data_IF_321399143237
#
_entry.id   IF_321399143237
#
_cell.length_a   1.000
_cell.length_b   1.000
_cell.length_c   1.000
_cell.angle_alpha   90.00
_cell.angle_beta   90.00
_cell.angle_gamma   90.00
#
_symmetry.space_group_name_H-M   'P 1'
#
loop_
_entity.id
_entity.type
_entity.pdbx_description
1 polymer ?
#
# COMPACT_ATOMS: atom_id res chain seq x y z
N UNK A 1 -7.51 -10.52 -24.62
CA UNK A 1 -6.55 -9.77 -23.62
C UNK A 1 -6.72 -10.76 -21.82
N UNK A 2 -5.32 -11.10 -21.53
CA UNK A 2 -5.66 -11.79 -20.21
C UNK A 2 -5.36 -11.52 -18.77
N UNK A 3 -6.66 -12.02 -18.05
CA UNK A 3 -6.00 -11.68 -16.55
C UNK A 3 -5.36 -12.81 -15.87
N UNK A 4 -3.62 -12.12 -15.92
CA UNK A 4 -2.63 -13.20 -15.54
C UNK A 4 -2.39 -14.88 -16.30
N UNK A 5 -1.13 -15.16 -15.40
CA UNK A 5 -0.28 -15.78 -16.87
C UNK A 5 -0.69 -17.74 -16.47
N UNK A 6 -0.31 -18.38 -17.24
CA UNK A 6 -0.62 -19.44 -17.54
C UNK A 6 -0.89 -20.35 -15.98
N UNK A 7 -0.06 -20.03 -14.49
CA UNK A 7 0.00 -20.51 -13.65
C UNK A 7 -1.48 -20.15 -12.79
N UNK A 8 -2.41 -19.09 -13.19
CA UNK A 8 -3.08 -18.77 -12.50
C UNK A 8 -4.41 -19.50 -13.00
N UNK A 9 -4.04 -20.03 -14.58
CA UNK A 9 -5.38 -20.93 -15.61
C UNK A 9 -5.15 -22.15 -14.50
N UNK A 10 -4.45 -22.91 -14.09
CA UNK A 10 -4.22 -24.30 -13.09
C UNK A 10 -4.63 -23.74 -12.09
N UNK A 11 -4.50 -22.52 -11.11
CA UNK A 11 -4.93 -22.75 -9.92
C UNK A 11 -6.51 -22.41 -9.98
N UNK A 12 -6.91 -21.75 -11.01
CA UNK A 12 -8.10 -21.24 -11.45
C UNK A 12 -8.96 -22.63 -11.59
N UNK A 13 -8.44 -23.17 -12.10
CA UNK A 13 -9.30 -24.89 -12.75
C UNK A 13 -9.50 -25.57 -11.66
N UNK A 14 -8.20 -25.69 -10.67
CA UNK A 14 -8.49 -26.55 -9.33
C UNK A 14 -9.63 -25.41 -8.26
N UNK A 15 -9.39 -23.80 -8.08
CA UNK A 15 -10.24 -23.16 -7.52
C UNK A 15 -11.65 -22.92 -7.76
N UNK A 16 -11.80 -23.79 -8.78
CA UNK A 16 -13.18 -23.27 -9.75
C UNK A 16 -13.89 -21.80 -9.71
N UNK A 17 -12.17 -21.45 -9.66
CA UNK A 17 -12.66 -19.29 -10.20
C UNK A 17 -12.92 -19.27 -11.75
N UNK A 18 -13.64 -18.76 -12.00
CA UNK A 18 -13.27 -18.08 -13.86
C UNK A 18 -12.64 -17.09 -13.92
N UNK A 19 -11.68 -17.62 -14.52
CA UNK A 19 -10.44 -16.51 -15.03
C UNK A 19 -11.07 -16.30 -16.83
N UNK A 20 -11.39 -15.15 -17.06
CA UNK A 20 -11.99 -14.45 -17.93
C UNK A 20 -10.96 -14.50 -18.88
N UNK A 21 -10.56 -15.02 -20.09
CA UNK A 21 -9.44 -15.07 -21.40
C UNK A 21 -10.21 -14.40 -22.66
N UNK A 22 -9.99 -13.57 -23.20
CA UNK A 22 -10.20 -12.97 -24.95
C UNK A 22 -9.07 -13.90 -25.37
N UNK A 23 -8.57 -15.23 -25.52
CA UNK A 23 -7.95 -15.80 -26.37
C UNK A 23 -8.69 -16.84 -27.60
N UNK A 24 -10.09 -16.64 -27.22
CA UNK A 24 -11.42 -16.91 -28.45
C UNK A 24 -11.00 -16.24 -29.61
N UNK A 25 -10.65 -16.32 -30.73
CA UNK A 25 -10.60 -15.43 -31.94
C UNK A 25 -12.11 -15.53 -32.62
N UNK A 26 -13.13 -16.97 -32.56
CA UNK A 26 -14.47 -16.46 -32.98
C UNK A 26 -14.91 -16.21 -31.94
N UNK A 27 -15.07 -15.78 -30.78
CA UNK A 27 -15.95 -14.89 -30.32
C UNK A 27 -15.68 -13.24 -30.21
N UNK A 28 -14.18 -13.02 -29.80
CA UNK A 28 -13.49 -11.85 -29.93
C UNK A 28 -12.70 -11.08 -31.15
N UNK A 29 -12.25 -12.04 -32.62
CA UNK A 29 -11.81 -11.25 -33.46
C UNK A 29 -10.68 -11.38 -33.24
N UNK A 30 -9.37 -11.11 -34.43
CA UNK A 30 -7.82 -11.29 -34.46
C UNK A 30 -7.23 -9.76 -33.12
N UNK A 31 -6.65 -10.35 -33.09
CA UNK A 31 -6.04 -8.93 -32.83
C UNK A 31 -5.05 -8.05 -33.60
N UNK A 32 -5.96 -7.27 -33.54
CA UNK A 32 -4.87 -5.85 -34.92
C UNK A 32 -3.60 -4.97 -34.45
N UNK A 33 -3.51 -4.62 -33.31
CA UNK A 33 -2.61 -4.21 -32.52
C UNK A 33 -2.36 -4.20 -30.85
N UNK A 34 -1.17 -4.22 -30.54
CA UNK A 34 -0.79 -4.63 -29.35
C UNK A 34 0.44 -3.37 -29.26
N UNK A 35 -0.26 -2.59 -28.07
CA UNK A 35 0.83 -1.70 -27.17
C UNK A 35 1.41 -2.36 -25.83
N UNK A 36 2.43 -3.14 -25.60
CA UNK A 36 3.00 -3.58 -24.59
C UNK A 36 3.48 -2.25 -23.80
N UNK A 37 2.99 -3.05 -22.50
CA UNK A 37 3.70 -1.61 -21.15
C UNK A 37 5.10 -1.87 -21.22
N UNK A 38 6.09 -2.75 -21.68
CA UNK A 38 7.54 -2.08 -22.13
C UNK A 38 7.87 -0.94 -22.88
N UNK A 39 6.55 -1.61 -24.13
CA UNK A 39 6.86 -0.82 -25.68
C UNK A 39 6.62 0.28 -24.73
N UNK A 40 5.88 1.17 -24.43
CA UNK A 40 5.25 2.32 -24.29
C UNK A 40 5.99 3.02 -22.85
N UNK A 41 6.88 2.23 -22.31
CA UNK A 41 7.89 2.96 -21.81
C UNK A 41 9.01 2.96 -22.31
N UNK A 42 9.19 2.32 -23.43
CA UNK A 42 10.34 2.68 -24.16
C UNK A 42 10.19 3.63 -25.23
N UNK A 43 9.02 4.24 -25.28
CA UNK A 43 8.52 5.07 -26.18
C UNK A 43 8.39 6.27 -25.08
N UNK A 44 8.43 6.32 -23.98
CA UNK A 44 8.43 7.54 -23.50
C UNK A 44 7.08 7.93 -22.88
N UNK A 45 6.03 7.10 -22.99
CA UNK A 45 4.43 7.36 -22.92
C UNK A 45 3.76 6.77 -21.64
N UNK A 46 4.71 5.96 -20.66
CA UNK A 46 5.21 5.54 -19.05
C UNK A 46 5.98 5.77 -18.80
N UNK A 47 6.04 5.73 -17.28
CA UNK A 47 6.98 5.69 -16.35
C UNK A 47 7.12 4.19 -16.09
N UNK A 48 8.39 3.45 -16.00
CA UNK A 48 8.93 2.38 -15.72
C UNK A 48 8.39 2.06 -14.22
N UNK A 49 7.86 1.02 -13.27
CA UNK A 49 6.88 0.67 -12.13
C UNK A 49 8.34 0.02 -11.43
N UNK A 50 8.58 0.29 -10.18
CA UNK A 50 9.23 -0.39 -9.18
C UNK A 50 8.91 -1.66 -7.89
N UNK A 51 9.26 -2.49 -8.16
CA UNK A 51 8.36 -3.26 -6.92
C UNK A 51 9.51 -3.29 -5.77
N UNK A 52 9.03 -2.95 -4.67
CA UNK A 52 9.83 -2.88 -3.59
C UNK A 52 8.79 -3.86 -2.30
N UNK A 53 9.88 -4.66 -1.79
CA UNK A 53 9.52 -5.66 -0.84
C UNK A 53 10.30 -5.10 0.45
N UNK A 54 9.36 -4.66 1.64
CA UNK A 54 10.18 -4.35 2.30
C UNK A 54 9.47 -5.48 3.77
N UNK A 55 10.80 -6.50 4.41
CA UNK A 55 10.18 -6.74 5.38
C UNK A 55 10.37 -6.09 6.97
N UNK A 56 9.56 -5.96 8.23
CA UNK A 56 9.90 -5.17 9.10
C UNK A 56 9.53 -6.40 10.17
N UNK A 57 10.79 -6.44 11.25
CA UNK A 57 10.54 -7.26 12.07
C UNK A 57 9.40 -7.09 13.43
N UNK A 58 9.20 -7.24 14.01
CA UNK A 58 7.71 -7.04 14.79
C UNK A 58 8.59 -6.54 16.22
N UNK A 59 9.51 -7.45 16.28
CA UNK A 59 9.86 -7.42 18.15
C UNK A 59 10.78 -5.81 17.69
N UNK A 60 11.13 -5.89 16.51
CA UNK A 60 11.53 -3.99 16.78
C UNK A 60 10.44 -3.37 16.49
N UNK A 61 9.29 -3.30 16.27
CA UNK A 61 8.78 -2.09 16.23
C UNK A 61 7.59 -2.47 17.32
N UNK A 62 7.52 -3.39 18.06
CA UNK A 62 7.00 -3.33 19.43
C UNK A 62 7.85 -2.92 20.55
N UNK A 63 9.26 -3.23 21.06
CA UNK A 63 9.92 -2.24 21.54
C UNK A 63 9.86 -0.92 21.06
N UNK A 64 9.21 -0.56 20.19
CA UNK A 64 9.32 1.16 20.20
C UNK A 64 8.16 1.69 20.41
N UNK A 65 7.06 0.92 20.01
CA UNK A 65 5.44 0.95 20.06
C UNK A 65 4.87 1.02 21.37
N UNK A 66 5.52 0.67 22.29
CA UNK A 66 4.60 -0.13 23.77
C UNK A 66 4.50 1.20 24.32
N UNK A 67 4.60 2.18 24.54
CA UNK A 67 3.82 3.67 24.78
C UNK A 67 2.24 3.02 24.65
N UNK A 68 2.20 3.58 23.18
CA UNK A 68 0.81 2.68 22.40
C UNK A 68 0.03 1.84 22.35
N UNK A 69 1.09 0.32 22.54
CA UNK A 69 0.43 -0.48 22.59
C UNK A 69 0.01 -1.00 24.03
N UNK A 70 0.19 -0.43 24.69
CA UNK A 70 0.39 -0.09 26.28
C UNK A 70 -1.40 0.47 26.25
N UNK A 71 -2.04 0.71 25.55
CA UNK A 71 -3.35 1.52 25.87
C UNK A 71 -4.57 0.44 25.79
N UNK A 72 -4.94 0.60 27.27
CA UNK A 72 -6.14 -0.55 26.96
C UNK A 72 -7.11 0.08 25.94
N UNK A 73 -7.27 0.71 25.29
CA UNK A 73 -8.84 1.97 24.64
C UNK A 73 -8.03 1.41 23.19
N UNK A 74 -6.82 1.29 22.90
CA UNK A 74 -6.43 1.11 21.42
C UNK A 74 -6.42 -0.15 21.20
N UNK A 75 -7.50 -0.39 19.95
CA UNK A 75 -7.16 -1.74 19.34
C UNK A 75 -6.42 -1.96 18.12
N UNK A 76 -5.13 -1.16 18.44
CA UNK A 76 -3.97 -1.61 17.84
C UNK A 76 -2.81 -2.98 17.83
N UNK A 77 -3.03 -3.47 17.06
CA UNK A 77 -2.43 -4.53 16.78
C UNK A 77 -0.55 -4.25 16.49
N UNK A 78 0.22 -5.03 16.88
CA UNK A 78 1.36 -4.95 16.54
C UNK A 78 1.77 -5.41 15.35
N UNK A 79 0.76 -6.15 14.65
CA UNK A 79 0.69 -6.24 13.06
C UNK A 79 0.61 -4.80 12.05
N UNK A 80 -0.75 -4.26 12.75
CA UNK A 80 -1.35 -2.75 11.66
C UNK A 80 -0.14 -2.07 12.06
N UNK A 81 0.64 -2.09 13.24
CA UNK A 81 1.45 -0.81 13.73
C UNK A 81 2.95 -1.27 12.64
N UNK A 82 3.39 -2.54 12.67
CA UNK A 82 4.19 -2.76 11.66
C UNK A 82 4.30 -2.95 10.28
N UNK A 83 2.69 -2.61 9.76
CA UNK A 83 1.75 -2.44 8.28
C UNK A 83 2.39 -0.86 8.08
N UNK A 84 1.74 -0.08 9.04
CA UNK A 84 2.05 1.41 9.12
C UNK A 84 3.48 2.39 9.11
N UNK A 85 4.39 1.65 10.07
CA UNK A 85 6.20 1.85 9.99
C UNK A 85 6.90 1.21 8.42
N UNK A 86 6.61 0.02 8.16
CA UNK A 86 7.06 -0.16 6.96
C UNK A 86 6.04 0.57 5.64
N UNK A 87 4.98 0.99 5.28
CA UNK A 87 4.43 1.99 4.79
C UNK A 87 5.24 3.71 5.03
N UNK A 88 5.44 3.92 6.09
CA UNK A 88 6.47 5.08 6.09
C UNK A 88 7.96 4.84 5.91
N UNK A 89 8.68 4.09 6.03
CA UNK A 89 9.66 3.56 5.40
C UNK A 89 9.94 3.56 3.78
N UNK A 90 8.97 3.21 3.64
CA UNK A 90 8.70 2.85 1.96
C UNK A 90 8.60 4.08 1.36
N UNK A 91 7.98 4.83 2.06
CA UNK A 91 7.55 6.29 1.46
C UNK A 91 9.20 7.42 1.56
N UNK A 92 9.81 7.16 3.07
CA UNK A 92 10.76 7.75 3.24
C UNK A 92 12.10 7.28 2.28
N UNK A 93 11.89 6.27 1.72
CA UNK A 93 12.93 5.19 0.75
C UNK A 93 14.04 5.52 1.70
N UNK A 94 13.88 5.14 2.97
CA UNK A 94 14.71 4.49 4.11
C UNK A 94 15.57 2.87 3.77
N UNK A 95 16.67 2.98 3.92
CA UNK A 95 17.23 1.59 3.87
C UNK A 95 17.51 0.55 2.16
N UNK A 96 16.77 1.81 1.53
CA UNK A 96 16.52 1.14 -0.22
C UNK A 96 17.47 1.79 -1.36
N UNK A 97 18.95 2.72 -0.37
CA UNK A 97 19.87 3.43 -1.26
C UNK A 97 20.34 2.31 -2.20
N UNK A 98 20.80 1.17 -2.11
CA UNK A 98 21.08 -0.15 -3.10
C UNK A 98 19.93 0.00 -4.02
N UNK A 99 19.04 -0.16 -4.20
CA UNK A 99 18.02 -0.55 -4.68
C UNK A 99 17.73 0.84 -5.98
N UNK A 100 17.76 2.04 -5.04
CA UNK A 100 17.35 3.19 -5.96
C UNK A 100 18.27 3.79 -6.89
N UNK A 101 18.82 3.49 -7.86
CA UNK A 101 19.56 4.18 -8.68
C UNK A 101 19.67 6.08 -9.20
N UNK A 102 19.44 6.84 -7.79
CA UNK A 102 19.73 8.02 -7.69
C UNK A 102 18.60 9.02 -6.91
N UNK A 103 17.43 8.30 -7.10
CA UNK A 103 16.43 9.28 -6.38
C UNK A 103 15.98 8.75 -4.98
N UNK A 104 16.63 9.46 -3.54
CA UNK A 104 16.58 9.83 -2.50
C UNK A 104 15.60 10.38 -2.05
N UNK A 105 14.39 11.16 -2.85
CA UNK A 105 13.61 11.93 -2.21
C UNK A 105 12.36 11.35 -2.26
N UNK A 106 11.87 11.49 -0.49
CA UNK A 106 10.61 10.63 -0.52
C UNK A 106 9.44 10.95 -1.10
N UNK A 107 8.33 10.02 -1.29
CA UNK A 107 7.06 9.85 -1.92
C UNK A 107 6.19 11.21 -1.27
N UNK A 108 5.69 11.96 -2.41
CA UNK A 108 4.55 12.36 -1.63
C UNK A 108 3.13 12.22 -1.69
N UNK A 109 3.36 11.03 -2.35
CA UNK A 109 1.62 10.70 -2.54
C UNK A 109 1.44 9.09 -2.67
N UNK A 110 0.68 7.77 -2.33
CA UNK A 110 0.15 7.03 -2.43
C UNK A 110 -0.96 6.92 -1.99
N UNK A 111 -1.61 5.38 -2.56
CA UNK A 111 -2.85 4.78 -2.77
C UNK A 111 -2.23 3.42 -1.77
N UNK A 112 -3.00 3.29 -0.29
CA UNK A 112 -2.76 2.10 0.54
C UNK A 112 -4.24 1.49 -0.40
N UNK A 113 -4.14 0.32 0.21
CA UNK A 113 -5.01 -1.13 0.01
C UNK A 113 -5.42 -1.72 0.95
N UNK A 114 -6.76 -2.03 1.72
CA UNK A 114 -6.95 -2.94 2.87
C UNK A 114 -8.04 -3.15 2.40
N UNK A 115 -7.95 -4.43 3.49
CA UNK A 115 -9.03 -5.78 3.35
C UNK A 115 -10.36 -5.43 3.81
N UNK A 116 -10.65 -4.86 4.83
CA UNK A 116 -12.05 -4.14 5.24
C UNK A 116 -11.80 -2.93 5.14
N UNK A 117 -13.35 -2.17 5.07
CA UNK A 117 -13.47 -0.79 5.70
C UNK A 117 -13.92 -0.32 7.12
N UNK A 118 -14.38 -1.51 7.98
CA UNK A 118 -14.58 -1.05 9.64
C UNK A 118 -13.91 -2.58 10.00
N UNK A 119 -13.42 -2.75 11.05
CA UNK A 119 -12.56 -3.54 11.76
C UNK A 119 -13.85 -4.39 12.33
N UNK A 120 -13.94 -5.53 12.03
CA UNK A 120 -14.49 -6.64 12.65
C UNK A 120 -14.74 -7.14 13.76
N UNK A 121 -15.39 -6.90 14.96
CA UNK A 121 -15.73 -7.98 16.27
C UNK A 121 -15.68 -9.13 16.20
N UNK A 122 -14.69 -9.22 16.68
CA UNK A 122 -14.81 -11.23 16.98
C UNK A 122 -14.71 -11.88 15.80
N UNK A 123 -13.85 -11.57 14.45
CA UNK A 123 -13.67 -12.29 13.58
C UNK A 123 -12.60 -13.31 13.89
N UNK A 124 -12.45 -14.13 13.30
CA UNK A 124 -11.37 -15.44 13.87
C UNK A 124 -9.74 -14.76 13.00
N UNK A 125 -10.34 -14.16 12.07
CA UNK A 125 -8.90 -13.63 11.22
C UNK A 125 -8.88 -12.52 11.31
N UNK A 126 -7.94 -11.67 11.96
CA UNK A 126 -7.23 -10.76 11.84
C UNK A 126 -7.55 -9.71 10.29
N UNK A 127 -8.09 -9.07 10.00
CA UNK A 127 -8.47 -7.94 8.88
C UNK A 127 -7.96 -6.50 8.65
N UNK A 128 -6.54 -5.71 8.12
CA UNK A 128 -6.71 -4.51 7.82
C UNK A 128 -7.83 -3.69 7.41
N UNK A 129 -8.20 -2.82 8.82
CA UNK A 129 -9.54 -1.78 8.61
C UNK A 129 -8.46 -0.34 7.75
N UNK A 130 -8.90 -0.22 6.91
CA UNK A 130 -8.27 1.29 6.16
C UNK A 130 -9.40 2.19 6.95
N UNK A 131 -10.50 2.51 7.82
CA UNK A 131 -11.03 3.40 9.04
C UNK A 131 -9.65 3.28 10.23
N UNK A 132 -9.48 2.56 10.79
CA UNK A 132 -8.15 2.22 11.29
C UNK A 132 -7.12 2.61 11.46
N UNK A 133 -6.25 2.24 10.00
CA UNK A 133 -5.06 2.76 9.57
C UNK A 133 -5.21 4.14 9.39
N UNK A 134 -6.06 4.71 8.70
CA UNK A 134 -5.93 6.47 8.73
C UNK A 134 -5.94 7.07 9.78
N UNK A 135 -6.86 6.56 11.01
CA UNK A 135 -6.97 7.39 11.57
C UNK A 135 -5.66 7.03 12.89
N UNK A 136 -4.81 5.97 12.70
CA UNK A 136 -3.97 5.59 13.64
C UNK A 136 -2.84 6.16 13.11
N UNK A 137 -2.40 6.31 11.67
CA UNK A 137 -1.43 6.64 10.68
C UNK A 137 -0.34 7.56 11.78
N UNK A 138 -1.10 8.81 11.66
CA UNK A 138 0.20 9.75 12.16
C UNK A 138 0.89 9.42 13.65
N UNK A 139 -0.20 8.93 14.82
CA UNK A 139 0.35 8.91 16.13
C UNK A 139 1.20 7.77 16.10
N UNK A 140 1.17 6.51 15.40
CA UNK A 140 1.82 5.50 15.20
C UNK A 140 3.66 6.05 14.67
N UNK A 141 3.22 6.85 13.49
CA UNK A 141 4.73 7.64 12.97
C UNK A 141 5.31 8.48 13.98
N UNK A 142 4.18 9.28 14.77
CA UNK A 142 4.77 10.35 15.33
C UNK A 142 5.80 9.72 16.70
N UNK A 143 5.14 8.55 17.23
CA UNK A 143 5.77 7.56 18.44
C UNK A 143 7.05 6.84 17.67
N UNK A 144 7.19 6.49 16.41
CA UNK A 144 8.12 5.65 15.95
C UNK A 144 8.98 6.73 15.72
N UNK A 145 8.86 7.89 15.40
CA UNK A 145 10.28 8.82 15.22
C UNK A 145 10.69 9.32 16.22
N UNK A 146 10.00 9.57 17.38
CA UNK A 146 10.37 10.01 18.90
C UNK A 146 11.66 9.30 19.58
N UNK A 147 10.93 7.60 19.40
CA UNK A 147 12.24 6.80 19.56
C UNK A 147 13.16 6.68 18.59
N UNK A 148 13.48 6.86 17.90
CA UNK A 148 14.12 6.86 16.82
C UNK A 148 15.48 7.74 17.35
N UNK A 149 16.70 7.33 17.31
CA UNK A 149 17.91 8.32 17.33
C UNK A 149 17.71 9.37 16.89
N UNK A 150 18.17 11.29 16.89
CA UNK A 150 18.29 11.52 16.70
C UNK A 150 19.42 11.85 15.33
N UNK A 151 20.41 10.61 15.37
CA UNK A 151 21.53 10.50 14.24
C UNK A 151 21.34 10.31 12.74
N UNK A 152 20.29 9.59 12.75
CA UNK A 152 19.48 8.79 11.28
C UNK A 152 19.29 10.83 11.11
N UNK A 153 19.33 10.63 9.31
CA UNK A 153 18.84 11.74 8.64
C UNK A 153 17.16 11.21 8.41
N UNK A 154 16.56 11.00 9.06
CA UNK A 154 15.21 10.89 9.38
C UNK A 154 14.53 12.27 8.93
N UNK A 155 14.29 12.62 7.15
CA UNK A 155 13.44 13.65 7.12
C UNK A 155 12.08 13.14 7.90
N UNK A 156 11.92 14.41 8.58
CA UNK A 156 10.75 14.45 9.36
C UNK A 156 9.73 14.77 8.60
N UNK A 157 9.01 13.23 7.61
CA UNK A 157 8.25 12.81 7.11
C UNK A 157 6.80 13.15 7.45
N UNK A 158 6.08 14.41 7.81
CA UNK A 158 4.62 14.32 7.83
C UNK A 158 3.78 13.49 6.81
N UNK A 159 3.03 12.74 7.65
CA UNK A 159 2.23 11.58 6.63
C UNK A 159 1.01 11.91 6.85
N UNK A 160 -0.11 12.89 6.30
CA UNK A 160 -1.30 12.01 6.66
C UNK A 160 -2.23 10.96 5.67
N UNK A 161 -3.14 10.89 6.60
CA UNK A 161 -3.75 9.30 5.76
C UNK A 161 -5.46 9.71 6.33
N UNK A 162 -6.06 9.23 4.32
CA UNK A 162 -7.40 9.82 4.34
C UNK A 162 -7.82 8.38 3.86
N UNK A 163 -9.40 7.94 4.43
CA UNK A 163 -10.03 6.53 3.96
C UNK A 163 -11.00 6.97 2.96
N UNK A 164 -11.20 6.44 1.94
CA UNK A 164 -12.06 6.47 1.05
C UNK A 164 -13.03 4.64 0.87
N UNK A 165 -14.21 5.05 0.70
CA UNK A 165 -15.13 3.98 0.48
C UNK A 165 -16.12 4.28 -0.44
N UNK A 166 -16.96 3.25 -0.34
CA UNK A 166 -18.45 2.98 -1.57
C UNK A 166 -19.66 4.22 -1.08
N UNK A 167 -19.48 4.57 -0.06
CA UNK A 167 -20.60 5.45 1.04
C UNK A 167 -20.53 6.77 0.81
N UNK A 168 -19.17 7.22 0.11
CA UNK A 168 -18.82 8.54 -0.14
C UNK A 168 -19.33 9.10 -1.63
N UNK A 169 -19.85 10.01 -1.79
CA UNK A 169 -20.15 11.04 -2.51
C UNK A 169 -18.99 11.37 -3.58
N UNK A 170 -19.31 11.95 -4.82
CA UNK A 170 -18.03 12.01 -6.00
C UNK A 170 -17.28 13.24 -5.28
N UNK A 171 -17.77 14.17 -4.84
CA UNK A 171 -17.46 15.47 -4.05
C UNK A 171 -16.40 15.12 -3.16
N UNK A 172 -16.61 14.21 -2.05
CA UNK A 172 -15.67 13.57 -0.96
C UNK A 172 -14.58 12.73 -1.44
N UNK A 173 -15.04 11.84 -2.27
CA UNK A 173 -13.80 10.97 -3.07
C UNK A 173 -13.00 12.13 -3.52
N UNK A 174 -13.13 12.81 -4.74
CA UNK A 174 -12.55 13.59 -5.32
C UNK A 174 -11.59 14.60 -4.10
N UNK A 175 -12.37 14.96 -3.14
CA UNK A 175 -11.23 15.88 -1.86
C UNK A 175 -10.32 14.71 -1.60
N UNK A 176 -10.86 13.66 -1.28
CA UNK A 176 -9.87 12.52 0.05
C UNK A 176 -9.12 12.18 -1.10
N UNK A 177 -8.72 12.15 -2.48
CA UNK A 177 -8.17 11.12 -3.66
C UNK A 177 -7.26 12.57 -4.23
N UNK A 178 -6.99 13.61 -3.70
CA UNK A 178 -6.69 14.94 -4.45
C UNK A 178 -5.20 15.75 -3.12
N UNK A 179 -5.54 14.81 -2.17
CA UNK A 179 -5.01 15.47 -1.03
C UNK A 179 -4.79 17.05 -0.52
N UNK A 180 -4.96 17.35 1.06
CA UNK A 180 -4.39 18.73 0.84
C UNK A 180 -3.65 19.22 0.09
N UNK A 181 -3.45 20.26 -0.89
CA UNK A 181 -2.16 21.34 -1.19
C UNK A 181 -2.12 22.08 -0.30
N UNK A 182 -1.29 21.50 1.00
CA UNK A 182 -0.82 22.72 1.60
C UNK A 182 0.22 23.84 0.78
N UNK A 183 0.14 24.47 0.46
CA UNK A 183 1.35 25.75 -0.33
C UNK A 183 1.98 26.07 1.10
#
# INVERSE_FOLDING_TARGET
>A
PRIYGDSAKASAERDNVALCSMDDEVLYGKQLYVLTFSEAVKRGLLVDYKVIVLSVDEAHVSRRLQNLLKDENNQLKVDDAAKIVGCWKALSKQGLDQDLADDHHAMQRAVAFCQVIEMQKGAKTHKVSSKNIANMFQAVVEEYQKTSAPDVATTQLHCEAAHVDGGMNASQKRRNSTGSRQQ
#
